data_IF_720441536838
#
_entry.id   IF_720441536838
#
_cell.length_a   1.000
_cell.length_b   1.000
_cell.length_c   1.000
_cell.angle_alpha   90.00
_cell.angle_beta   90.00
_cell.angle_gamma   90.00
#
_symmetry.space_group_name_H-M   'P 1'
#
loop_
_entity.id
_entity.type
_entity.pdbx_description
1 polymer ?
#
# COMPACT_ATOMS: atom_id res chain seq x y z
N UNK A 1 -2.29 -3.66 46.27
CA UNK A 1 -2.78 -4.69 46.86
C UNK A 1 -4.47 -4.44 47.14
N UNK A 2 -5.37 -4.91 46.54
CA UNK A 2 -6.77 -4.88 46.89
C UNK A 2 -6.78 -5.93 48.25
N UNK A 3 -7.28 -5.84 49.01
CA UNK A 3 -7.57 -7.00 49.95
C UNK A 3 -9.05 -7.12 49.55
N UNK A 4 -9.40 -8.30 49.29
CA UNK A 4 -10.92 -8.73 48.90
C UNK A 4 -11.08 -8.69 50.67
N UNK A 5 -12.29 -8.40 50.79
CA UNK A 5 -13.15 -8.57 51.94
C UNK A 5 -13.34 -10.03 51.90
N UNK A 6 -12.52 -11.08 53.45
CA UNK A 6 -13.16 -12.00 53.45
C UNK A 6 -14.66 -11.56 54.77
N UNK A 7 -15.27 -12.30 53.77
CA UNK A 7 -16.44 -12.59 54.05
C UNK A 7 -16.34 -13.89 55.12
N UNK A 8 -16.57 -14.12 56.71
CA UNK A 8 -16.70 -15.58 57.15
C UNK A 8 -16.71 -16.96 56.25
N UNK A 9 -16.06 -17.72 56.13
CA UNK A 9 -17.20 -19.02 55.53
C UNK A 9 -17.96 -19.15 55.98
N UNK A 10 -19.27 -19.24 55.10
CA UNK A 10 -20.88 -19.70 55.22
C UNK A 10 -20.54 -20.99 54.62
N UNK A 11 -20.50 -22.14 55.34
CA UNK A 11 -20.46 -23.54 55.03
C UNK A 11 -21.77 -23.85 55.00
N UNK A 12 -22.01 -24.72 53.88
CA UNK A 12 -23.50 -25.49 53.01
C UNK A 12 -23.95 -26.74 54.40
N UNK A 13 -25.23 -27.02 54.40
CA UNK A 13 -25.50 -27.91 55.18
C UNK A 13 -25.32 -29.13 54.65
N UNK A 14 -24.99 -30.72 55.22
CA UNK A 14 -25.14 -31.39 54.24
C UNK A 14 -26.47 -32.05 54.31
N UNK A 15 -26.53 -32.29 53.11
CA UNK A 15 -28.29 -33.11 52.59
C UNK A 15 -28.75 -34.01 53.72
N UNK A 16 -27.70 -35.05 54.10
CA UNK A 16 -28.17 -36.38 54.82
C UNK A 16 -27.67 -36.20 56.03
N UNK A 17 -26.69 -35.00 56.31
CA UNK A 17 -27.18 -35.07 58.04
C UNK A 17 -27.02 -32.75 58.17
N UNK A 18 -28.57 -32.62 58.00
CA UNK A 18 -28.96 -31.14 58.63
C UNK A 18 -28.22 -30.51 59.61
N UNK A 19 -27.74 -31.33 60.78
CA UNK A 19 -26.84 -30.76 61.61
C UNK A 19 -25.35 -30.10 61.31
N UNK A 20 -24.69 -30.93 60.47
CA UNK A 20 -23.24 -30.77 60.15
C UNK A 20 -23.47 -30.16 58.47
N UNK A 21 -21.84 -29.45 58.94
CA UNK A 21 -21.17 -28.73 58.25
C UNK A 21 -20.37 -29.06 57.19
N UNK A 22 -20.63 -29.18 55.33
CA UNK A 22 -19.66 -29.62 54.58
C UNK A 22 -18.40 -29.53 54.66
N UNK A 23 -17.13 -29.42 55.20
CA UNK A 23 -15.87 -29.13 55.56
C UNK A 23 -14.97 -29.90 54.73
N UNK A 24 -15.07 -30.93 54.22
CA UNK A 24 -14.77 -32.23 53.43
C UNK A 24 -15.14 -31.79 52.06
N UNK A 25 -13.65 -32.63 50.65
CA UNK A 25 -14.33 -32.27 49.38
C UNK A 25 -13.13 -33.75 49.11
N UNK A 26 -13.92 -35.03 48.62
CA UNK A 26 -12.93 -36.17 47.59
C UNK A 26 -12.68 -35.62 46.43
N UNK A 27 -11.52 -35.49 46.05
CA UNK A 27 -10.23 -34.99 44.64
C UNK A 27 -10.64 -36.38 43.97
N UNK A 28 -10.56 -37.23 43.92
CA UNK A 28 -10.90 -38.28 43.20
C UNK A 28 -11.68 -37.88 41.89
N UNK A 29 -10.70 -38.48 40.77
CA UNK A 29 -11.40 -38.10 39.67
C UNK A 29 -12.75 -38.01 38.94
N UNK A 30 -13.30 -39.91 39.39
CA UNK A 30 -14.10 -40.29 39.70
C UNK A 30 -15.38 -39.72 40.44
N UNK A 31 -14.79 -39.42 41.42
CA UNK A 31 -15.59 -38.70 42.81
C UNK A 31 -15.94 -37.77 43.14
N UNK A 32 -15.58 -36.85 42.84
CA UNK A 32 -15.87 -35.14 43.19
C UNK A 32 -16.95 -35.00 44.10
N UNK A 33 -16.81 -35.82 45.34
CA UNK A 33 -18.11 -35.27 46.17
C UNK A 33 -17.54 -34.60 47.43
N UNK A 34 -18.78 -33.20 48.02
CA UNK A 34 -18.72 -32.39 48.80
C UNK A 34 -19.14 -33.44 50.15
N UNK A 35 -18.52 -33.50 51.27
CA UNK A 35 -18.37 -34.24 52.42
C UNK A 35 -18.50 -33.69 53.54
N UNK A 36 -19.57 -33.96 54.61
CA UNK A 36 -19.69 -33.76 56.19
C UNK A 36 -18.70 -34.63 56.89
N UNK A 37 -18.23 -33.96 58.14
CA UNK A 37 -17.38 -34.96 58.99
C UNK A 37 -18.40 -36.83 59.02
N UNK A 38 -19.34 -37.05 59.05
CA UNK A 38 -20.10 -38.32 59.06
C UNK A 38 -20.02 -39.01 57.48
N UNK A 39 -20.23 -38.24 56.68
CA UNK A 39 -20.27 -38.75 55.21
C UNK A 39 -18.92 -39.31 55.13
N UNK A 40 -18.06 -38.39 55.29
CA UNK A 40 -16.60 -38.62 55.23
C UNK A 40 -16.23 -39.87 55.52
N UNK A 41 -16.80 -40.74 56.61
CA UNK A 41 -16.39 -41.68 57.31
C UNK A 41 -16.63 -43.33 56.29
N UNK A 42 -18.30 -42.68 55.74
CA UNK A 42 -18.69 -43.75 54.96
C UNK A 42 -18.02 -44.09 53.28
N UNK A 43 -17.94 -42.47 52.85
CA UNK A 43 -17.27 -42.52 51.89
C UNK A 43 -15.75 -43.08 51.73
N UNK A 44 -14.49 -42.82 52.50
CA UNK A 44 -13.50 -43.75 52.49
C UNK A 44 -13.91 -45.39 52.57
N UNK A 45 -14.71 -45.59 53.18
CA UNK A 45 -15.27 -47.10 53.14
C UNK A 45 -15.66 -47.67 52.07
N UNK A 46 -16.18 -47.01 51.04
CA UNK A 46 -16.45 -47.11 49.65
C UNK A 46 -15.76 -47.35 49.03
N UNK A 47 -14.44 -46.20 48.66
CA UNK A 47 -13.72 -46.14 48.10
C UNK A 47 -12.65 -47.35 48.39
N UNK A 48 -12.65 -48.06 49.39
CA UNK A 48 -11.75 -49.38 49.84
C UNK A 48 -12.39 -50.25 49.40
N UNK A 49 -14.06 -49.92 49.30
CA UNK A 49 -14.71 -51.38 48.78
C UNK A 49 -14.46 -51.79 47.03
N UNK A 50 -14.27 -50.24 46.48
CA UNK A 50 -14.06 -50.25 44.93
C UNK A 50 -12.73 -50.51 44.75
N UNK A 51 -11.84 -50.68 45.95
CA UNK A 51 -10.41 -50.38 45.34
C UNK A 51 -9.69 -48.96 45.03
N UNK A 52 -10.23 -48.08 45.50
CA UNK A 52 -10.20 -47.03 44.69
C UNK A 52 -9.43 -46.01 46.10
N UNK A 53 -8.31 -45.29 46.29
CA UNK A 53 -7.74 -44.27 47.25
C UNK A 53 -9.43 -43.42 47.14
N UNK A 54 -9.38 -42.72 48.34
CA UNK A 54 -10.20 -42.15 48.77
C UNK A 54 -9.00 -40.68 48.84
N UNK A 55 -9.09 -39.33 47.78
CA UNK A 55 -8.46 -38.38 48.14
C UNK A 55 -9.02 -37.28 49.02
N UNK A 56 -8.85 -37.23 49.69
CA UNK A 56 -10.18 -36.24 50.54
C UNK A 56 -9.27 -35.15 50.97
N UNK A 57 -9.23 -33.60 50.80
CA UNK A 57 -9.02 -32.82 51.35
C UNK A 57 -10.21 -31.58 52.01
N UNK A 58 -10.19 -30.83 52.75
CA UNK A 58 -10.79 -29.47 53.52
C UNK A 58 -10.95 -28.64 52.03
N UNK A 59 -12.44 -28.32 52.41
CA UNK A 59 -13.47 -26.91 51.38
C UNK A 59 -12.48 -25.66 51.05
N UNK A 60 -11.91 -25.30 52.55
CA UNK A 60 -10.68 -23.76 51.85
C UNK A 60 -9.54 -24.50 50.67
N UNK A 61 -8.79 -25.72 51.43
CA UNK A 61 -7.59 -26.39 50.67
C UNK A 61 -7.92 -26.19 48.74
N UNK A 62 -9.28 -26.94 48.58
CA UNK A 62 -9.69 -27.40 47.72
C UNK A 62 -9.98 -26.07 46.56
N UNK A 63 -10.79 -25.03 47.97
CA UNK A 63 -11.11 -23.57 47.22
C UNK A 63 -9.77 -22.60 46.61
N UNK A 64 -8.70 -22.94 47.83
CA UNK A 64 -7.45 -21.81 47.29
C UNK A 64 -6.90 -22.22 46.19
N UNK A 65 -6.77 -23.94 45.96
CA UNK A 65 -6.55 -24.73 44.87
C UNK A 65 -7.09 -24.38 43.72
N UNK A 66 -8.62 -24.64 43.60
CA UNK A 66 -8.98 -23.92 42.20
C UNK A 66 -9.33 -22.56 41.94
N UNK A 67 -8.90 -21.60 42.98
CA UNK A 67 -8.79 -20.40 42.83
C UNK A 67 -7.57 -20.13 42.19
N UNK A 68 -6.17 -20.52 42.23
CA UNK A 68 -5.35 -21.07 41.37
C UNK A 68 -4.94 -21.31 40.16
N UNK A 69 -6.08 -22.29 39.97
CA UNK A 69 -6.51 -22.32 38.74
C UNK A 69 -6.73 -22.12 37.96
N UNK A 70 -8.20 -21.17 37.99
CA UNK A 70 -8.65 -20.10 37.61
C UNK A 70 -8.02 -19.53 37.59
N UNK A 71 -7.01 -18.74 38.52
CA UNK A 71 -6.42 -17.61 38.00
C UNK A 71 -5.34 -17.63 37.33
N UNK A 72 -4.61 -18.65 37.21
CA UNK A 72 -3.26 -19.03 36.23
C UNK A 72 -4.30 -19.20 34.75
N UNK A 73 -5.44 -20.01 34.68
CA UNK A 73 -6.06 -19.58 33.25
C UNK A 73 -6.37 -18.56 32.85
N UNK A 74 -6.98 -17.55 33.68
CA UNK A 74 -7.20 -16.18 33.23
C UNK A 74 -6.17 -15.71 32.75
N UNK A 75 -4.64 -15.69 33.36
CA UNK A 75 -3.93 -14.97 32.85
C UNK A 75 -3.26 -15.31 31.30
N UNK A 76 -3.15 -17.13 31.56
CA UNK A 76 -2.95 -17.29 30.07
C UNK A 76 -4.02 -16.60 28.69
N UNK A 77 -5.01 -16.71 29.38
CA UNK A 77 -5.94 -16.28 28.17
C UNK A 77 -6.36 -14.68 28.10
N UNK A 78 -5.62 -13.74 29.05
CA UNK A 78 -5.28 -12.45 28.88
C UNK A 78 -3.69 -12.17 27.87
N UNK A 79 -2.94 -13.20 28.52
CA UNK A 79 -1.69 -13.10 27.42
C UNK A 79 -2.32 -13.38 26.01
N UNK A 80 -3.20 -14.56 25.59
CA UNK A 80 -3.51 -14.91 24.13
C UNK A 80 -3.96 -13.82 23.89
N UNK A 81 -5.07 -13.11 24.57
CA UNK A 81 -5.99 -12.14 24.25
C UNK A 81 -4.91 -10.93 23.75
N UNK A 82 -4.03 -10.83 24.24
CA UNK A 82 -2.93 -9.55 24.29
C UNK A 82 -2.25 -10.23 22.86
N UNK A 83 -1.80 -11.16 22.87
CA UNK A 83 -1.08 -11.33 21.02
C UNK A 83 -1.88 -11.03 19.87
N UNK A 84 -3.45 -11.70 20.38
CA UNK A 84 -4.50 -11.12 19.44
C UNK A 84 -4.85 -9.87 19.09
N UNK A 85 -5.11 -9.24 19.86
CA UNK A 85 -4.88 -7.83 19.84
C UNK A 85 -3.91 -7.05 18.64
N UNK A 86 -2.41 -7.49 18.98
CA UNK A 86 -1.42 -7.26 18.03
C UNK A 86 -1.71 -7.37 16.69
N UNK A 87 -2.33 -8.37 16.41
CA UNK A 87 -2.46 -8.84 15.31
C UNK A 87 -4.48 -8.25 14.41
N UNK A 88 -5.10 -7.95 15.58
CA UNK A 88 -6.21 -7.68 15.32
C UNK A 88 -6.79 -6.24 14.60
N UNK A 89 -5.70 -5.74 14.73
CA UNK A 89 -5.57 -3.73 14.95
C UNK A 89 -5.34 -3.92 13.12
N UNK A 90 -5.95 -4.56 12.37
CA UNK A 90 -5.79 -4.34 10.88
C UNK A 90 -5.56 -3.27 10.00
N UNK A 91 -6.49 -2.05 10.54
CA UNK A 91 -6.43 -0.70 10.00
C UNK A 91 -4.86 -0.08 10.56
N UNK A 92 -4.34 -0.39 11.34
CA UNK A 92 -2.87 0.44 12.23
C UNK A 92 -1.72 -0.30 12.29
N UNK A 93 -1.74 -1.48 11.25
CA UNK A 93 -0.33 -2.11 11.29
C UNK A 93 0.55 -1.11 10.49
N UNK A 94 1.69 -1.48 11.44
CA UNK A 94 3.15 -0.65 10.73
C UNK A 94 3.24 -0.76 9.28
N UNK A 95 3.19 -2.55 9.02
CA UNK A 95 3.24 -3.46 7.29
C UNK A 95 2.21 -2.44 6.76
N UNK A 96 0.84 -1.70 7.04
CA UNK A 96 0.19 -1.27 6.07
C UNK A 96 0.45 0.21 5.49
N UNK A 97 0.78 0.34 6.83
CA UNK A 97 2.08 2.04 6.33
C UNK A 97 3.16 1.81 4.96
N UNK A 98 3.51 0.78 6.16
CA UNK A 98 4.88 0.64 4.65
C UNK A 98 4.94 0.49 3.46
N UNK A 99 3.52 -0.62 3.37
CA UNK A 99 3.13 -0.86 1.78
C UNK A 99 3.05 0.27 1.26
N UNK A 100 1.67 1.02 1.77
CA UNK A 100 1.25 2.29 1.10
C UNK A 100 2.42 3.60 0.80
N UNK A 101 3.71 3.06 1.98
CA UNK A 101 5.12 4.24 1.72
C UNK A 101 6.13 3.03 0.45
N UNK A 102 6.21 2.03 0.10
CA UNK A 102 6.79 1.30 -0.79
C UNK A 102 6.10 1.54 -2.50
N UNK A 103 4.39 1.87 -2.56
CA UNK A 103 3.61 2.25 -3.13
C UNK A 103 4.29 3.44 -3.85
N UNK A 104 3.64 4.49 -2.95
CA UNK A 104 4.31 5.98 -3.43
C UNK A 104 5.41 5.84 -3.89
N UNK A 105 6.96 5.61 -3.06
CA UNK A 105 7.54 5.41 -3.46
C UNK A 105 8.35 5.04 -5.22
N UNK A 106 7.28 3.63 -5.00
CA UNK A 106 7.40 3.12 -6.57
C UNK A 106 6.55 4.24 -7.83
N UNK A 107 5.49 5.00 -7.12
CA UNK A 107 4.72 5.95 -8.20
C UNK A 107 6.10 6.99 -8.53
N UNK A 108 6.73 7.48 -7.44
CA UNK A 108 7.65 8.84 -7.66
C UNK A 108 8.65 8.39 -8.93
N UNK A 109 9.27 7.19 -8.08
CA UNK A 109 10.26 6.27 -9.21
C UNK A 109 9.87 6.50 -10.28
N UNK A 110 9.06 5.86 -11.16
CA UNK A 110 8.46 5.69 -12.21
C UNK A 110 7.97 6.95 -12.84
N UNK A 111 7.65 7.88 -12.37
CA UNK A 111 7.01 9.42 -12.39
C UNK A 111 8.77 10.14 -13.06
N UNK A 112 9.83 10.28 -11.72
CA UNK A 112 10.65 10.44 -12.31
C UNK A 112 11.44 9.70 -13.46
N UNK A 113 11.28 8.70 -13.55
CA UNK A 113 12.22 7.80 -14.58
C UNK A 113 11.74 8.31 -16.06
N UNK A 114 10.41 8.62 -16.34
CA UNK A 114 9.91 8.72 -17.92
C UNK A 114 10.28 10.39 -17.73
N UNK A 115 10.23 11.02 -16.55
CA UNK A 115 10.09 12.47 -17.02
C UNK A 115 11.75 12.88 -17.29
N UNK A 116 12.70 12.15 -16.69
CA UNK A 116 14.06 12.02 -16.89
C UNK A 116 14.56 11.89 -18.56
N UNK A 117 13.78 10.41 -18.98
CA UNK A 117 13.81 10.20 -20.21
C UNK A 117 12.94 10.88 -21.42
N UNK A 118 12.14 11.30 -20.88
CA UNK A 118 11.11 12.46 -21.88
C UNK A 118 12.39 13.98 -21.91
N UNK A 119 13.01 14.47 -20.96
CA UNK A 119 13.85 15.74 -20.92
C UNK A 119 15.19 15.20 -22.00
N UNK A 120 15.23 14.01 -21.91
CA UNK A 120 16.59 13.23 -22.63
C UNK A 120 16.22 13.48 -24.11
N UNK A 121 15.15 12.55 -24.27
CA UNK A 121 14.40 12.88 -26.03
C UNK A 121 14.43 14.60 -26.33
N UNK A 122 13.86 15.21 -25.32
CA UNK A 122 13.60 16.77 -26.01
C UNK A 122 15.10 17.17 -26.12
N UNK A 123 16.17 17.35 -25.78
CA UNK A 123 17.82 17.21 -25.85
C UNK A 123 18.37 16.99 -26.81
N UNK A 124 17.53 15.64 -27.18
CA UNK A 124 18.31 15.23 -28.41
C UNK A 124 17.27 15.65 -29.56
N UNK A 125 16.10 15.54 -29.64
CA UNK A 125 15.66 16.56 -30.54
C UNK A 125 16.22 17.88 -30.82
N UNK A 126 15.92 18.56 -29.46
CA UNK A 126 16.75 19.71 -30.30
C UNK A 126 18.27 20.14 -30.49
N UNK A 127 19.07 19.23 -30.61
CA UNK A 127 20.34 18.99 -30.74
C UNK A 127 20.10 18.57 -32.13
N UNK A 128 19.07 17.89 -32.43
CA UNK A 128 19.04 17.30 -33.56
C UNK A 128 18.78 18.82 -34.72
N UNK A 129 17.42 19.31 -34.23
CA UNK A 129 17.42 20.70 -34.85
C UNK A 129 18.35 21.65 -34.92
N UNK A 130 19.06 22.00 -34.04
CA UNK A 130 20.43 22.64 -33.95
C UNK A 130 21.27 22.40 -34.90
N UNK A 131 21.84 20.93 -35.20
CA UNK A 131 22.57 20.30 -36.27
C UNK A 131 22.09 20.71 -37.27
N UNK A 132 20.19 20.38 -37.77
CA UNK A 132 19.74 20.78 -39.14
C UNK A 132 20.18 22.17 -40.01
N UNK A 133 19.95 23.32 -38.36
CA UNK A 133 20.22 24.35 -38.65
C UNK A 133 21.38 24.88 -38.68
N UNK A 134 22.22 24.44 -38.56
CA UNK A 134 23.95 24.65 -38.36
C UNK A 134 24.25 24.18 -39.69
N UNK A 135 23.84 23.47 -40.17
CA UNK A 135 24.29 22.45 -41.61
C UNK A 135 24.38 23.25 -42.92
N UNK A 136 23.30 24.53 -42.44
CA UNK A 136 23.34 25.12 -43.93
C UNK A 136 23.01 26.48 -43.38
N UNK A 137 23.94 27.65 -43.05
CA UNK A 137 23.39 29.00 -42.53
C UNK A 137 24.14 29.82 -43.86
N UNK A 138 22.66 30.15 -44.27
CA UNK A 138 22.94 31.11 -45.44
C UNK A 138 22.71 30.26 -46.66
N UNK A 139 23.12 29.10 -47.06
CA UNK A 139 22.60 28.57 -48.51
C UNK A 139 21.29 29.12 -49.01
N UNK A 140 20.22 29.06 -48.11
CA UNK A 140 18.86 29.32 -48.61
C UNK A 140 18.72 30.79 -48.60
N UNK A 141 19.91 31.57 -47.80
CA UNK A 141 19.69 33.06 -48.43
C UNK A 141 20.56 33.93 -49.52
N UNK A 142 21.56 32.87 -49.26
CA UNK A 142 22.20 32.97 -51.41
C UNK A 142 21.54 32.34 -52.45
N UNK A 143 20.73 31.18 -52.32
CA UNK A 143 20.49 30.85 -53.08
C UNK A 143 18.82 31.75 -53.70
N UNK A 144 18.22 32.00 -52.63
CA UNK A 144 17.10 33.48 -52.55
C UNK A 144 17.78 35.01 -53.59
N UNK A 145 18.95 34.96 -52.98
CA UNK A 145 19.49 36.27 -53.37
C UNK A 145 19.98 36.22 -54.89
N UNK A 146 20.58 34.84 -55.82
CA UNK A 146 20.75 34.35 -56.74
C UNK A 146 19.51 34.37 -57.56
N UNK A 147 18.53 34.00 -56.98
CA UNK A 147 16.98 33.99 -57.84
C UNK A 147 16.88 35.80 -58.01
N UNK A 148 16.43 36.28 -56.82
CA UNK A 148 16.05 37.41 -56.89
C UNK A 148 16.71 38.34 -57.81
N UNK A 149 18.18 38.14 -57.74
CA UNK A 149 19.14 39.12 -58.97
C UNK A 149 18.69 38.15 -60.66
N UNK A 150 18.38 37.29 -60.84
CA UNK A 150 18.07 36.90 -61.56
C UNK A 150 16.69 37.19 -61.88
N UNK A 151 15.79 37.37 -61.36
CA UNK A 151 14.05 38.01 -61.45
C UNK A 151 14.10 39.29 -62.00
N UNK A 152 15.12 40.31 -60.80
CA UNK A 152 15.09 41.31 -61.41
C UNK A 152 15.92 42.07 -62.44
N UNK A 153 16.65 41.14 -63.18
CA UNK A 153 17.26 41.06 -64.42
C UNK A 153 16.37 40.78 -65.40
N UNK A 154 15.36 39.84 -65.85
CA UNK A 154 14.18 39.73 -66.32
C UNK A 154 13.18 40.58 -66.51
N UNK A 155 13.27 41.15 -65.38
CA UNK A 155 12.19 42.18 -65.24
C UNK A 155 12.96 43.47 -65.95
N UNK A 156 13.94 43.80 -65.98
CA UNK A 156 14.76 44.95 -66.84
C UNK A 156 14.36 45.00 -68.11
N UNK A 157 14.78 43.48 -68.65
CA UNK A 157 14.60 43.04 -69.90
C UNK A 157 13.42 43.36 -70.76
N UNK A 158 12.61 42.69 -69.45
CA UNK A 158 10.64 43.01 -69.86
C UNK A 158 10.55 44.04 -70.41
N UNK A 159 10.39 44.75 -69.06
CA UNK A 159 10.10 46.41 -69.00
C UNK A 159 11.24 47.38 -70.44
N UNK A 160 12.27 46.71 -70.69
CA UNK A 160 12.95 47.16 -71.75
C UNK A 160 12.07 46.96 -72.93
N UNK A 161 11.65 45.56 -73.43
CA UNK A 161 11.17 45.54 -74.56
C UNK A 161 9.70 45.59 -74.57
N UNK A 162 9.05 46.68 -73.84
CA UNK A 162 7.89 47.44 -73.27
C UNK A 162 8.01 49.08 -73.76
N UNK A 163 9.12 49.24 -73.85
CA UNK A 163 9.74 50.37 -74.28
C UNK A 163 9.68 51.00 -75.30
N UNK A 164 8.96 52.36 -75.34
CA UNK A 164 8.79 52.95 -77.17
C UNK A 164 10.30 52.68 -78.09
N UNK A 165 11.36 52.22 -77.22
CA UNK A 165 13.06 51.84 -77.70
C UNK A 165 13.26 50.69 -77.58
N UNK A 166 12.04 50.14 -78.20
CA UNK A 166 12.65 48.47 -77.65
C UNK A 166 13.55 47.91 -79.04
N UNK A 167 14.13 48.38 -80.33
CA UNK A 167 15.06 47.36 -81.05
C UNK A 167 16.46 47.62 -80.49
N UNK A 168 16.89 48.21 -79.10
CA UNK A 168 17.96 48.19 -78.48
C UNK A 168 17.62 46.85 -77.75
N UNK A 169 16.70 46.70 -76.99
CA UNK A 169 16.77 46.15 -76.24
C UNK A 169 16.49 44.41 -76.85
N UNK A 170 15.59 44.53 -78.16
CA UNK A 170 15.79 42.65 -78.50
C UNK A 170 17.02 42.60 -78.55
N UNK A 171 17.88 43.21 -79.32
CA UNK A 171 19.26 43.09 -80.07
C UNK A 171 20.17 42.47 -78.28
N UNK A 172 20.20 43.31 -77.13
CA UNK A 172 20.43 42.49 -76.38
C UNK A 172 19.77 41.21 -75.56
N UNK A 173 18.37 41.47 -75.00
CA UNK A 173 18.21 39.98 -75.03
C UNK A 173 18.50 38.69 -76.25
N UNK A 174 18.31 38.58 -77.26
CA UNK A 174 18.99 37.76 -78.52
C UNK A 174 20.35 37.59 -77.99
N UNK A 175 21.26 38.28 -77.77
CA UNK A 175 22.56 38.46 -77.42
C UNK A 175 23.23 37.93 -76.15
N UNK A 176 21.75 38.13 -75.09
CA UNK A 176 21.70 37.14 -73.70
C UNK A 176 21.19 36.13 -73.44
N UNK A 177 20.76 36.00 -74.59
CA UNK A 177 20.11 34.04 -74.14
C UNK A 177 20.87 33.24 -73.92
N UNK A 178 22.22 33.35 -74.49
CA UNK A 178 23.03 32.81 -74.30
C UNK A 178 23.98 32.18 -72.98
N UNK A 179 24.03 33.04 -72.34
CA UNK A 179 24.60 33.45 -70.39
C UNK A 179 23.96 33.28 -68.96
N UNK A 180 22.51 32.68 -69.39
CA UNK A 180 21.79 32.90 -68.09
C UNK A 180 22.10 30.91 -67.64
N UNK A 181 22.85 30.77 -66.98
CA UNK A 181 23.05 30.05 -66.02
C UNK A 181 21.82 29.17 -65.05
N UNK A 182 20.87 28.55 -65.87
CA UNK A 182 19.53 28.87 -65.53
C UNK A 182 19.34 27.48 -65.48
N UNK A 183 20.16 26.22 -66.28
CA UNK A 183 20.41 24.69 -65.71
C UNK A 183 21.47 24.24 -64.39
N UNK A 184 22.26 25.59 -64.45
CA UNK A 184 23.13 25.45 -63.14
C UNK A 184 22.76 25.77 -61.60
N UNK A 185 21.74 27.17 -61.84
CA UNK A 185 20.46 27.37 -60.72
C UNK A 185 19.76 26.70 -60.23
N UNK A 186 19.02 25.81 -61.47
CA UNK A 186 18.07 24.64 -61.26
C UNK A 186 18.74 23.28 -60.28
N UNK A 187 19.74 23.01 -60.80
CA UNK A 187 20.84 22.22 -60.02
C UNK A 187 21.10 22.52 -58.56
N UNK A 188 22.04 24.04 -58.02
CA UNK A 188 22.06 23.82 -57.03
C UNK A 188 20.96 24.22 -56.14
N UNK A 189 19.53 24.43 -56.47
CA UNK A 189 17.93 24.49 -55.32
C UNK A 189 17.96 22.99 -55.78
N UNK A 190 17.82 21.92 -56.75
CA UNK A 190 17.34 20.45 -56.54
C UNK A 190 18.60 19.96 -55.13
N UNK A 191 19.93 20.33 -55.34
CA UNK A 191 20.61 19.90 -54.45
C UNK A 191 20.61 20.35 -52.83
N UNK A 192 20.16 21.72 -52.79
CA UNK A 192 18.97 22.44 -51.53
C UNK A 192 18.38 21.74 -50.87
N UNK A 193 17.43 21.34 -52.16
CA UNK A 193 16.34 20.79 -51.54
C UNK A 193 16.59 19.14 -50.98
N UNK A 194 16.95 18.28 -51.95
CA UNK A 194 17.39 17.21 -51.70
C UNK A 194 18.15 17.04 -50.42
N UNK A 195 18.95 18.42 -49.87
CA UNK A 195 19.76 18.01 -48.86
C UNK A 195 19.32 18.08 -47.71
N UNK A 196 17.96 19.41 -47.61
CA UNK A 196 17.03 19.73 -46.73
C UNK A 196 16.29 18.39 -46.41
N UNK A 197 15.84 17.95 -47.70
CA UNK A 197 14.45 16.75 -47.04
C UNK A 197 15.53 15.74 -46.45
N UNK A 198 16.59 15.19 -46.96
CA UNK A 198 17.69 13.84 -46.54
C UNK A 198 17.79 14.36 -44.70
N UNK A 199 18.09 15.49 -43.80
CA UNK A 199 17.80 15.78 -42.86
C UNK A 199 16.52 15.75 -42.16
N UNK A 200 15.46 16.15 -42.82
CA UNK A 200 14.39 16.22 -42.03
C UNK A 200 14.10 14.83 -41.34
N UNK A 201 13.75 14.33 -40.22
CA UNK A 201 13.29 13.95 -38.94
C UNK A 201 11.48 14.18 -38.14
N UNK A 202 11.41 12.80 -38.38
CA UNK A 202 10.11 12.74 -37.26
C UNK A 202 10.11 11.72 -36.05
N UNK A 203 8.91 12.18 -35.23
CA UNK A 203 9.04 11.51 -33.96
C UNK A 203 8.06 10.37 -34.25
N UNK A 204 8.34 9.31 -34.29
CA UNK A 204 7.38 7.93 -35.09
C UNK A 204 7.22 7.51 -32.64
N UNK A 205 5.66 7.58 -32.74
CA UNK A 205 4.82 6.76 -31.62
C UNK A 205 4.81 5.31 -32.00
N UNK A 206 5.05 4.47 -31.28
CA UNK A 206 4.73 3.02 -31.58
C UNK A 206 4.07 2.27 -30.32
N UNK A 207 2.16 2.67 -30.42
CA UNK A 207 1.41 2.21 -29.63
C UNK A 207 1.54 0.24 -29.26
N UNK A 208 2.21 -0.58 -30.20
CA UNK A 208 2.43 -1.60 -30.18
C UNK A 208 3.21 -1.57 -28.81
N UNK A 209 4.54 -0.79 -28.77
CA UNK A 209 5.35 -0.84 -27.44
C UNK A 209 4.97 -0.77 -25.87
N UNK A 210 3.51 0.05 -26.21
CA UNK A 210 3.03 0.22 -24.74
C UNK A 210 2.49 -0.68 -23.98
N UNK A 211 2.65 -1.74 -24.82
CA UNK A 211 1.74 -3.12 -24.11
C UNK A 211 2.86 -3.31 -23.36
N UNK A 212 4.72 -3.70 -24.23
CA UNK A 212 5.23 -4.02 -23.36
C UNK A 212 6.23 -3.20 -22.16
N UNK A 213 5.82 -2.32 -22.09
CA UNK A 213 6.08 -1.11 -21.02
C UNK A 213 5.33 -1.96 -19.94
N UNK A 214 4.31 -2.20 -20.18
CA UNK A 214 2.88 -2.59 -19.20
C UNK A 214 3.47 -3.88 -18.37
N UNK A 215 3.78 -4.31 -19.39
CA UNK A 215 4.96 -5.67 -19.01
C UNK A 215 5.73 -6.11 -17.86
N UNK A 216 6.60 -5.04 -18.54
CA UNK A 216 7.80 -5.02 -17.72
C UNK A 216 7.30 -4.00 -16.25
N UNK A 217 6.35 -3.38 -16.04
CA UNK A 217 5.87 -2.63 -14.96
C UNK A 217 5.18 -3.79 -13.73
N UNK A 218 4.75 -4.97 -14.36
CA UNK A 218 4.89 -6.07 -13.49
C UNK A 218 5.59 -6.73 -13.48
N UNK A 219 6.75 -7.33 -13.93
CA UNK A 219 7.73 -7.88 -13.46
C UNK A 219 8.73 -6.72 -12.62
N UNK A 220 8.25 -5.32 -12.38
CA UNK A 220 8.98 -4.25 -11.42
C UNK A 220 8.45 -4.52 -10.16
N UNK A 221 7.29 -4.41 -9.92
CA UNK A 221 6.58 -4.58 -8.63
C UNK A 221 5.76 -5.80 -8.70
N UNK A 222 5.90 -6.84 -7.55
CA UNK A 222 5.31 -8.07 -7.35
C UNK A 222 5.08 -8.20 -5.85
N UNK A 223 3.70 -8.40 -5.60
CA UNK A 223 2.45 -8.71 -4.12
C UNK A 223 3.11 -9.58 -3.64
N UNK A 224 3.99 -10.10 -2.83
CA UNK A 224 4.30 -11.58 -2.21
C UNK A 224 3.42 -11.37 -0.68
N UNK A 225 2.96 -12.97 -0.70
CA UNK A 225 2.00 -12.97 0.80
C UNK A 225 3.63 -13.00 1.95
N UNK A 226 3.38 -12.45 2.94
CA UNK A 226 4.32 -12.37 4.17
C UNK A 226 3.86 -13.20 4.85
N UNK A 227 5.46 -13.84 5.37
CA UNK A 227 4.93 -14.86 6.67
C UNK A 227 5.02 -14.64 7.89
N UNK A 228 4.08 -14.68 8.10
CA UNK A 228 3.50 -14.04 9.43
C UNK A 228 3.49 -15.04 10.77
N UNK A 229 4.78 -15.98 10.15
CA UNK A 229 5.00 -17.33 11.59
C UNK A 229 5.72 -16.55 12.54
N UNK A 230 7.03 -16.01 11.47
CA UNK A 230 8.35 -15.20 12.25
C UNK A 230 8.26 -14.47 13.59
N UNK A 231 6.95 -13.29 12.53
CA UNK A 231 6.70 -12.43 13.19
C UNK A 231 5.48 -12.77 14.64
N UNK A 232 4.95 -13.90 14.24
CA UNK A 232 4.00 -14.59 15.54
C UNK A 232 4.96 -15.27 16.55
N UNK A 233 6.04 -15.83 16.74
CA UNK A 233 6.90 -15.89 17.14
C UNK A 233 7.48 -14.94 17.98
N UNK A 234 8.30 -14.06 17.35
CA UNK A 234 8.41 -12.86 17.98
C UNK A 234 8.06 -12.22 18.88
N UNK A 235 6.55 -11.50 18.62
CA UNK A 235 5.96 -10.95 19.53
C UNK A 235 5.24 -11.80 20.32
N UNK A 236 5.09 -13.14 20.39
CA UNK A 236 4.81 -14.52 21.04
C UNK A 236 5.78 -14.26 22.40
N UNK A 237 7.26 -14.21 22.18
CA UNK A 237 8.61 -14.38 22.96
C UNK A 237 8.11 -12.68 23.96
N UNK A 238 8.04 -12.11 23.23
CA UNK A 238 8.41 -10.54 24.06
C UNK A 238 7.44 -10.90 25.10
N UNK A 239 5.97 -10.82 24.60
CA UNK A 239 5.21 -10.61 25.79
C UNK A 239 5.17 -11.69 27.15
N UNK A 240 5.43 -12.51 26.43
CA UNK A 240 5.42 -13.85 27.72
C UNK A 240 7.33 -13.51 28.08
N UNK A 241 7.97 -12.80 27.80
CA UNK A 241 8.96 -12.29 28.67
C UNK A 241 9.31 -11.36 29.43
N UNK A 242 8.33 -10.34 28.80
CA UNK A 242 7.44 -9.09 29.84
C UNK A 242 6.97 -9.09 31.20
N UNK A 243 5.64 -10.94 30.91
CA UNK A 243 5.38 -10.63 32.25
C UNK A 243 5.96 -11.24 32.62
N UNK A 244 6.86 -12.51 32.53
CA UNK A 244 7.64 -12.71 33.66
C UNK A 244 8.80 -12.41 34.26
N UNK A 245 9.53 -11.45 33.76
CA UNK A 245 9.95 -10.26 34.46
C UNK A 245 9.28 -9.28 34.79
N UNK A 246 7.60 -8.67 35.16
CA UNK A 246 6.87 -8.59 36.27
C UNK A 246 6.28 -8.96 37.39
N UNK A 247 6.08 -10.58 37.06
CA UNK A 247 6.36 -11.61 37.95
C UNK A 247 7.35 -11.68 39.08
N UNK A 248 8.97 -11.71 38.59
CA UNK A 248 9.53 -11.69 39.48
C UNK A 248 9.89 -10.44 40.73
N UNK A 249 9.16 -9.51 39.86
CA UNK A 249 9.84 -8.00 41.24
C UNK A 249 8.42 -8.37 41.54
N UNK A 250 7.22 -9.04 41.90
CA UNK A 250 6.55 -9.51 42.97
C UNK A 250 6.45 -10.81 43.71
N UNK A 251 7.52 -11.77 43.48
CA UNK A 251 7.99 -12.99 44.50
C UNK A 251 8.97 -11.65 45.64
N UNK A 252 9.98 -11.28 45.05
CA UNK A 252 10.76 -10.50 46.34
C UNK A 252 10.09 -9.78 47.25
N UNK A 253 8.74 -9.04 46.96
CA UNK A 253 8.34 -7.87 47.70
C UNK A 253 7.80 -8.70 48.47
N UNK A 254 6.74 -9.94 48.63
CA UNK A 254 6.57 -10.82 49.39
C UNK A 254 7.01 -11.77 50.59
N UNK A 255 8.37 -11.93 50.18
CA UNK A 255 9.19 -12.64 51.13
C UNK A 255 10.20 -11.56 52.16
N UNK A 256 9.89 -10.41 52.02
CA UNK A 256 10.60 -9.26 52.87
C UNK A 256 9.24 -9.10 53.63
N UNK A 257 7.66 -9.17 53.26
CA UNK A 257 6.83 -9.20 54.11
C UNK A 257 6.49 -10.12 55.45
N UNK A 258 6.99 -11.63 55.28
CA UNK A 258 6.97 -12.61 55.90
C UNK A 258 7.79 -12.66 57.18
N UNK A 259 9.27 -12.05 56.98
CA UNK A 259 9.75 -12.09 57.82
C UNK A 259 9.86 -10.63 59.09
N UNK A 260 8.72 -9.76 58.72
CA UNK A 260 8.53 -9.17 59.84
C UNK A 260 7.21 -9.27 60.64
N UNK A 261 7.05 -10.24 60.86
CA UNK A 261 5.77 -10.75 61.18
C UNK A 261 5.78 -11.63 62.33
N UNK A 262 6.84 -12.42 62.32
CA UNK A 262 6.90 -13.52 63.83
C UNK A 262 7.33 -12.86 65.33
N UNK A 263 7.16 -11.55 65.31
CA UNK A 263 7.05 -10.86 66.86
C UNK A 263 5.73 -9.90 67.01
N UNK A 264 4.85 -10.28 66.97
CA UNK A 264 4.42 -9.72 68.53
C UNK A 264 2.94 -10.30 68.81
N UNK A 265 2.93 -10.50 70.25
CA UNK A 265 2.12 -11.42 71.13
C UNK A 265 0.66 -10.59 71.28
N UNK A 266 -0.27 -11.47 71.01
CA UNK A 266 -1.81 -11.46 71.73
C UNK A 266 -1.81 -10.30 72.32
N UNK A 267 -3.12 -9.45 71.70
CA UNK A 267 -4.57 -8.87 72.03
C UNK A 267 -5.36 -8.36 71.14
N UNK A 268 -6.68 -8.51 71.64
CA UNK A 268 -7.73 -7.57 70.58
C UNK A 268 -8.44 -6.35 71.92
N UNK A 269 -9.96 -5.95 71.46
CA UNK A 269 -9.84 -5.46 69.75
C UNK A 269 -10.19 -3.71 70.09
N UNK A 270 -10.64 -3.15 69.04
CA UNK A 270 -11.31 -2.09 69.19
C UNK A 270 -11.80 -1.30 67.55
N UNK A 271 -12.94 -1.53 67.73
CA UNK A 271 -13.69 -1.18 65.95
C UNK A 271 -13.44 0.34 66.35
N UNK A 272 -13.20 0.83 65.16
CA UNK A 272 -13.24 2.56 64.66
C UNK A 272 -13.84 1.89 63.34
N UNK A 273 -15.27 2.64 63.11
CA UNK A 273 -16.46 3.37 62.04
C UNK A 273 -15.73 4.37 61.71
N UNK A 274 -15.56 4.70 60.11
CA UNK A 274 -15.47 5.86 59.81
C UNK A 274 -15.68 5.28 58.02
N UNK A 275 -16.16 6.62 57.46
CA UNK A 275 -17.58 6.81 56.95
C UNK A 275 -17.63 6.24 55.19
N UNK A 276 -18.17 6.39 54.83
CA UNK A 276 -19.41 5.67 53.74
C UNK A 276 -18.94 6.78 52.21
N UNK A 277 -18.34 6.32 51.21
CA UNK A 277 -18.30 7.27 50.27
C UNK A 277 -18.71 6.24 48.95
N UNK A 278 -20.19 6.74 48.49
CA UNK A 278 -20.89 6.29 47.29
C UNK A 278 -20.07 6.61 46.21
N UNK A 279 -19.13 4.99 45.67
CA UNK A 279 -19.13 5.07 44.37
C UNK A 279 -20.39 4.40 43.45
N UNK A 280 -20.64 5.01 42.80
CA UNK A 280 -21.76 4.87 41.79
C UNK A 280 -20.97 4.35 40.11
N UNK A 281 -21.26 2.89 40.29
CA UNK A 281 -21.03 2.30 39.26
C UNK A 281 -21.80 2.48 37.98
N UNK A 282 -21.95 3.59 37.15
CA UNK A 282 -22.07 3.43 35.90
C UNK A 282 -21.56 2.14 34.69
N UNK A 283 -22.54 1.39 34.49
CA UNK A 283 -22.22 0.22 33.68
C UNK A 283 -22.52 0.30 32.08
N UNK A 284 -21.23 0.68 31.43
CA UNK A 284 -21.09 0.93 29.81
C UNK A 284 -21.91 0.31 29.05
N UNK A 285 -22.42 -1.13 29.50
CA UNK A 285 -23.52 -1.42 29.33
C UNK A 285 -25.34 -0.98 28.79
N UNK A 286 -25.06 0.52 29.59
CA UNK A 286 -26.27 1.21 28.89
C UNK A 286 -26.25 2.63 27.91
N UNK A 287 -26.33 2.57 26.56
CA UNK A 287 -26.05 3.48 25.78
C UNK A 287 -26.62 2.74 24.47
N UNK A 288 -27.81 3.39 24.04
CA UNK A 288 -29.02 3.36 23.33
C UNK A 288 -28.95 2.62 22.05
N UNK A 289 -29.81 2.62 21.43
CA UNK A 289 -31.00 1.65 20.38
C UNK A 289 -30.82 3.39 19.38
N UNK A 290 -29.66 3.37 18.76
CA UNK A 290 -29.37 4.07 17.79
C UNK A 290 -29.67 3.44 16.03
N UNK A 291 -30.47 2.95 15.72
CA UNK A 291 -31.02 2.41 14.23
C UNK A 291 -31.10 4.33 13.44
N UNK A 292 -30.65 4.05 12.41
CA UNK A 292 -30.47 4.71 11.43
C UNK A 292 -29.72 6.52 11.00
N UNK A 293 -29.08 5.91 10.15
CA UNK A 293 -28.45 6.48 9.18
C UNK A 293 -27.17 5.93 8.74
N UNK A 294 -26.92 5.30 7.67
CA UNK A 294 -25.53 5.13 6.98
C UNK A 294 -26.24 4.64 5.49
N UNK A 295 -26.93 5.55 5.10
CA UNK A 295 -27.03 5.48 3.31
C UNK A 295 -26.39 6.99 2.64
N UNK A 296 -25.58 7.02 2.82
CA UNK A 296 -24.82 7.74 1.25
C UNK A 296 -23.06 7.79 1.93
N UNK A 297 -23.12 6.43 1.02
CA UNK A 297 -21.26 6.42 0.56
C UNK A 297 -21.43 5.05 0.01
N UNK A 298 -21.98 5.02 -1.06
CA UNK A 298 -22.00 3.91 -2.08
C UNK A 298 -22.23 4.19 -3.44
N UNK A 299 -21.48 5.46 -3.50
CA UNK A 299 -21.07 6.12 -4.67
C UNK A 299 -20.59 6.37 -5.68
N UNK A 300 -18.96 5.41 -5.03
CA UNK A 300 -17.45 6.02 -5.43
C UNK A 300 -17.03 4.96 -5.93
N UNK A 301 -17.62 3.59 -5.96
CA UNK A 301 -17.00 2.23 -6.25
C UNK A 301 -17.72 1.76 -7.21
N UNK A 302 -18.67 2.52 -7.87
CA UNK A 302 -19.52 1.87 -9.50
C UNK A 302 -19.03 2.89 -10.74
N UNK A 303 -18.21 3.41 -10.46
CA UNK A 303 -17.57 4.56 -12.02
C UNK A 303 -16.25 3.23 -12.63
N UNK A 304 -15.90 2.57 -12.19
CA UNK A 304 -14.57 2.15 -12.87
C UNK A 304 -14.38 0.81 -13.82
N UNK A 305 -16.24 0.05 -13.57
CA UNK A 305 -16.31 -1.11 -14.35
C UNK A 305 -17.33 -0.96 -15.50
N UNK A 306 -17.87 -0.11 -16.15
CA UNK A 306 -18.68 -0.07 -16.85
C UNK A 306 -18.10 1.51 -18.13
N UNK A 307 -16.65 1.69 -18.57
CA UNK A 307 -16.54 1.62 -19.81
C UNK A 307 -15.87 1.07 -20.67
N UNK A 308 -15.97 -0.39 -20.50
CA UNK A 308 -15.44 -1.63 -21.45
C UNK A 308 -15.85 -2.49 -22.19
N UNK A 309 -17.40 -2.05 -22.44
CA UNK A 309 -18.06 -1.99 -23.38
C UNK A 309 -18.75 -0.96 -24.43
N UNK A 310 -18.84 -0.79 -25.80
CA UNK A 310 -19.42 0.01 -26.93
C UNK A 310 -18.98 1.26 -27.29
N UNK A 311 -18.17 1.18 -27.84
CA UNK A 311 -18.01 2.03 -29.19
C UNK A 311 -17.18 1.50 -30.42
N UNK A 312 -17.76 0.67 -30.82
CA UNK A 312 -17.23 -0.40 -32.22
C UNK A 312 -17.04 1.37 -33.42
N UNK A 313 -16.33 1.69 -33.70
CA UNK A 313 -15.72 2.66 -34.90
C UNK A 313 -14.62 1.46 -35.46
N UNK A 314 -14.81 1.53 -36.73
CA UNK A 314 -13.93 1.33 -37.65
C UNK A 314 -12.57 1.48 -37.90
N UNK A 315 -11.38 0.35 -38.04
CA UNK A 315 -10.01 1.24 -38.12
C UNK A 315 -10.29 1.56 -39.58
N UNK A 316 -9.56 3.35 -39.68
CA UNK A 316 -10.24 3.89 -40.84
C UNK A 316 -8.40 4.58 -40.76
N UNK A 317 -8.31 4.66 -40.15
CA UNK A 317 -6.67 5.79 -39.58
C UNK A 317 -5.79 5.55 -40.49
N UNK A 318 -4.98 3.69 -40.00
CA UNK A 318 -3.47 3.15 -40.84
C UNK A 318 -3.63 3.69 -42.01
N UNK A 319 -4.57 3.18 -42.81
CA UNK A 319 -4.49 2.74 -43.98
C UNK A 319 -4.60 3.75 -45.00
N UNK A 320 -4.86 4.87 -44.44
CA UNK A 320 -4.97 6.47 -45.21
C UNK A 320 -3.58 7.24 -45.05
N UNK A 321 -3.03 6.67 -43.94
CA UNK A 321 -1.74 7.38 -44.18
C UNK A 321 -0.95 6.74 -45.38
N UNK A 322 -0.72 5.52 -45.18
CA UNK A 322 0.17 4.74 -46.30
C UNK A 322 -0.11 5.33 -47.36
N UNK A 323 -1.88 5.06 -47.63
CA UNK A 323 -2.27 5.42 -49.37
C UNK A 323 -2.08 6.81 -49.18
N UNK A 324 -1.80 7.91 -48.70
CA UNK A 324 -1.06 9.05 -48.73
C UNK A 324 0.34 9.67 -48.80
N UNK A 325 0.84 8.12 -48.44
CA UNK A 325 2.50 8.45 -48.80
C UNK A 325 2.79 7.63 -50.17
N UNK A 326 2.12 6.61 -50.13
CA UNK A 326 2.35 6.01 -51.72
C UNK A 326 1.58 7.07 -52.72
N UNK A 327 0.62 7.54 -52.56
CA UNK A 327 0.09 8.30 -53.62
C UNK A 327 0.72 9.57 -53.77
N UNK A 328 1.57 10.13 -52.40
CA UNK A 328 2.95 11.14 -52.57
C UNK A 328 3.94 10.96 -53.57
N UNK A 329 5.06 9.53 -53.32
CA UNK A 329 5.52 8.59 -53.67
C UNK A 329 5.53 8.31 -55.57
N UNK A 330 4.06 8.01 -55.70
CA UNK A 330 3.57 7.70 -56.91
C UNK A 330 3.66 9.61 -58.07
N UNK A 331 3.41 10.25 -57.04
CA UNK A 331 3.24 11.59 -57.70
C UNK A 331 4.74 12.07 -58.33
N UNK A 332 5.60 12.04 -57.37
CA UNK A 332 7.42 12.05 -57.41
C UNK A 332 7.76 11.75 -58.03
N UNK A 333 7.18 10.03 -58.43
CA UNK A 333 7.77 9.57 -60.06
C UNK A 333 7.23 9.66 -61.38
N UNK A 334 6.11 10.32 -61.16
CA UNK A 334 5.55 11.08 -62.19
C UNK A 334 6.33 12.04 -62.80
N UNK A 335 6.93 12.65 -61.75
CA UNK A 335 7.47 14.24 -62.05
C UNK A 335 9.14 14.17 -62.70
N UNK A 336 9.59 13.03 -61.84
CA UNK A 336 10.91 12.76 -61.99
C UNK A 336 11.83 11.52 -62.89
N UNK A 337 10.18 10.74 -63.51
CA UNK A 337 10.44 9.70 -63.99
C UNK A 337 10.72 9.77 -65.43
#
# INVERSE_FOLDING_TARGET
MQQYPQLAPVYEKCPKHAINDIVLFCLHDQCREPLCKECCKIHIQLHNLQGTPANIDTVDSVREMLFSDVHNLKVRFEEEREILHHFSDGENSQLIKQIHTKVEQVKKNLLQLVNDYCNQLEKEIQKRIHQHKAAHPGEKKELHHKLNTVITQLDSQERALLSQKYIKACLVVISEEKNHDLEGLSLDIDNALKHYLDNMFDLCIHEDKLQKISDALNEYVEIHQVNLAEELEYYTQQIREKKRTSGMQQQQYNQQLKQNNVKQEINPPISQTIPQSKLNYSSIYDAPQYSQNIRKNKSIFNLIDSSLQQSRVGPTSSKNYETRLQQNNEKLKQFYG
#
